data_IF_193819515650
#
_entry.id   IF_193819515650
#
_cell.length_a   1.000
_cell.length_b   1.000
_cell.length_c   1.000
_cell.angle_alpha   90.00
_cell.angle_beta   90.00
_cell.angle_gamma   90.00
#
_symmetry.space_group_name_H-M   'P 1'
#
loop_
_entity.id
_entity.type
_entity.pdbx_description
1 polymer ?
#
# COMPACT_ATOMS: atom_id res chain seq x y z
N UNK A 1 -0.10 19.24 -5.65
CA UNK A 1 0.35 19.30 -7.13
C UNK A 1 -0.89 19.96 -7.84
N UNK A 2 -2.10 20.31 -7.58
CA UNK A 2 -3.18 20.95 -8.68
C UNK A 2 -2.93 22.43 -9.13
N UNK A 3 -3.22 22.37 -10.33
CA UNK A 3 -2.93 24.03 -10.81
C UNK A 3 -4.18 24.85 -10.62
N UNK A 4 -4.05 26.28 -10.13
CA UNK A 4 -4.77 26.92 -10.15
C UNK A 4 -5.32 27.43 -11.44
N UNK A 5 -6.66 28.01 -11.80
CA UNK A 5 -6.89 28.76 -12.76
C UNK A 5 -5.72 29.55 -13.26
N UNK A 6 -5.26 30.63 -11.83
CA UNK A 6 -4.11 32.02 -12.16
C UNK A 6 -3.37 31.10 -12.09
N UNK A 7 -2.72 30.31 -11.83
CA UNK A 7 -0.84 29.71 -11.85
C UNK A 7 -0.83 29.47 -13.33
N UNK A 8 -2.30 28.70 -14.08
CA UNK A 8 -2.24 28.08 -15.31
C UNK A 8 -2.38 29.47 -16.31
N UNK A 9 -3.08 30.29 -15.78
CA UNK A 9 -2.90 31.32 -17.13
C UNK A 9 -1.25 32.00 -17.00
N UNK A 10 -1.01 31.88 -15.56
CA UNK A 10 1.19 32.86 -15.59
C UNK A 10 1.35 31.75 -16.33
N UNK A 11 1.43 30.71 -16.45
CA UNK A 11 2.14 29.63 -17.01
C UNK A 11 1.98 29.58 -18.38
N UNK A 12 0.62 29.64 -19.30
CA UNK A 12 0.08 29.87 -20.81
C UNK A 12 1.30 30.73 -21.89
N UNK A 13 1.62 32.15 -20.74
CA UNK A 13 2.18 33.26 -21.90
C UNK A 13 1.12 34.26 -22.65
N UNK A 14 1.77 35.01 -23.08
CA UNK A 14 0.08 35.81 -23.85
C UNK A 14 -0.12 35.41 -25.17
N UNK A 15 0.51 34.35 -26.05
CA UNK A 15 0.73 33.79 -27.07
C UNK A 15 0.83 32.10 -27.51
N UNK A 16 0.00 31.80 -26.23
CA UNK A 16 -0.06 29.67 -26.40
C UNK A 16 -1.35 29.53 -27.16
N UNK A 17 -1.80 28.39 -27.60
CA UNK A 17 -2.45 27.12 -28.21
C UNK A 17 -3.71 27.14 -26.71
N UNK A 18 -4.33 27.43 -26.73
CA UNK A 18 -6.13 27.38 -25.26
C UNK A 18 -5.58 26.17 -24.97
N UNK A 19 -5.52 25.76 -23.43
CA UNK A 19 -5.46 24.69 -23.04
C UNK A 19 -6.49 23.50 -23.50
N UNK A 20 -7.46 24.17 -24.00
CA UNK A 20 -8.61 23.08 -24.68
C UNK A 20 -8.10 22.96 -25.99
N UNK A 21 -7.32 23.83 -27.23
CA UNK A 21 -6.99 23.14 -28.13
C UNK A 21 -5.49 22.78 -28.33
N UNK A 22 -5.01 22.70 -27.15
CA UNK A 22 -3.54 21.85 -26.76
C UNK A 22 -4.34 20.45 -26.76
N UNK A 23 -5.01 20.04 -25.59
CA UNK A 23 -5.34 18.54 -25.39
C UNK A 23 -6.30 18.36 -26.57
N UNK A 24 -7.01 18.76 -27.72
CA UNK A 24 -7.88 18.83 -28.77
C UNK A 24 -6.65 18.24 -30.12
N UNK A 25 -5.70 19.16 -29.90
CA UNK A 25 -4.01 18.73 -31.12
C UNK A 25 -4.07 17.48 -30.66
N UNK A 26 -3.71 17.50 -29.16
CA UNK A 26 -3.19 15.85 -28.64
C UNK A 26 -4.08 14.99 -29.12
N UNK A 27 -4.95 14.85 -28.74
CA UNK A 27 -6.38 13.96 -29.20
C UNK A 27 -6.53 13.54 -30.70
N UNK A 28 -6.25 14.83 -31.43
CA UNK A 28 -6.11 14.28 -33.05
C UNK A 28 -4.86 13.73 -33.74
N UNK A 29 -3.79 14.13 -33.18
CA UNK A 29 -2.71 13.24 -33.54
C UNK A 29 -2.60 12.18 -33.36
N UNK A 30 -2.90 11.49 -31.65
CA UNK A 30 -3.14 9.84 -31.28
C UNK A 30 -3.87 9.38 -32.26
N UNK A 31 -5.09 9.77 -33.31
CA UNK A 31 -6.12 9.51 -34.02
C UNK A 31 -5.50 9.36 -35.52
N UNK A 32 -4.47 10.63 -35.74
CA UNK A 32 -4.64 10.36 -37.64
C UNK A 32 -2.70 10.47 -37.28
N UNK A 33 -1.78 9.60 -36.52
CA UNK A 33 -0.59 9.87 -36.89
C UNK A 33 -0.50 7.85 -36.88
N UNK A 34 0.59 7.84 -37.84
CA UNK A 34 1.03 6.34 -38.17
C UNK A 34 1.92 5.78 -37.34
N UNK A 35 2.92 6.39 -36.87
CA UNK A 35 3.74 6.37 -35.88
C UNK A 35 3.97 5.90 -34.51
N UNK A 36 3.83 4.37 -33.69
CA UNK A 36 3.71 4.81 -33.03
C UNK A 36 4.61 4.89 -31.19
N UNK A 37 5.55 5.22 -31.49
CA UNK A 37 6.28 5.62 -30.89
C UNK A 37 5.40 7.45 -30.28
N UNK A 38 5.05 7.94 -31.48
CA UNK A 38 4.09 9.55 -31.59
C UNK A 38 3.19 8.91 -30.63
N UNK A 39 2.12 8.07 -30.96
CA UNK A 39 0.92 7.56 -30.03
C UNK A 39 1.47 7.56 -28.51
N UNK A 40 2.08 6.70 -28.79
CA UNK A 40 2.80 6.49 -26.72
C UNK A 40 2.72 7.92 -26.43
N UNK A 41 4.01 8.82 -27.14
CA UNK A 41 4.40 9.90 -26.35
C UNK A 41 2.69 10.20 -25.79
N UNK A 42 2.03 11.05 -27.37
CA UNK A 42 0.66 11.66 -27.56
C UNK A 42 -0.12 11.38 -25.93
N UNK A 43 -0.30 9.80 -25.75
CA UNK A 43 -1.19 9.18 -25.34
C UNK A 43 -0.62 9.25 -23.56
N UNK A 44 0.85 9.09 -23.59
CA UNK A 44 0.97 9.74 -22.25
C UNK A 44 1.14 10.71 -21.41
N UNK A 45 1.34 11.97 -22.56
CA UNK A 45 1.27 13.29 -22.44
C UNK A 45 -0.64 13.45 -21.84
N UNK A 46 -1.40 12.68 -22.54
CA UNK A 46 -2.61 12.94 -21.82
C UNK A 46 -2.87 12.40 -20.83
N UNK A 47 -2.83 11.58 -20.30
CA UNK A 47 -2.51 10.75 -19.30
C UNK A 47 -2.01 11.68 -17.96
N UNK A 48 -0.63 11.93 -18.15
CA UNK A 48 -0.55 13.32 -16.97
C UNK A 48 -1.41 14.32 -16.66
N UNK A 49 -2.12 15.20 -18.24
CA UNK A 49 -2.44 16.22 -18.45
C UNK A 49 -4.18 15.53 -17.11
N UNK A 50 -4.49 14.34 -17.04
CA UNK A 50 -5.74 13.67 -16.48
C UNK A 50 -5.09 13.73 -15.24
N UNK A 51 -4.12 13.72 -14.57
CA UNK A 51 -3.88 14.00 -13.20
C UNK A 51 -5.01 15.89 -12.29
N UNK A 52 -5.05 16.30 -13.16
CA UNK A 52 -5.83 17.97 -12.58
C UNK A 52 -6.46 18.07 -13.14
N UNK A 53 -7.92 17.98 -12.02
CA UNK A 53 -9.00 18.35 -12.16
C UNK A 53 -9.63 19.24 -13.14
N UNK A 54 -8.73 20.48 -13.36
CA UNK A 54 -9.27 21.76 -14.05
C UNK A 54 -9.23 21.50 -15.50
N UNK A 55 -8.62 20.27 -16.10
CA UNK A 55 -8.59 19.57 -17.19
C UNK A 55 -9.89 18.60 -17.68
N UNK A 56 -10.70 17.82 -16.61
CA UNK A 56 -11.83 17.60 -16.55
C UNK A 56 -13.44 17.45 -17.47
N UNK A 57 -13.55 19.09 -17.76
CA UNK A 57 -14.94 19.32 -18.51
C UNK A 57 -13.98 19.31 -20.09
N UNK A 58 -12.72 19.73 -19.98
CA UNK A 58 -12.39 19.36 -21.45
C UNK A 58 -12.06 18.03 -22.10
N UNK A 59 -11.36 17.18 -21.24
CA UNK A 59 -11.22 15.52 -20.70
C UNK A 59 -12.83 14.98 -21.66
N UNK A 60 -13.62 15.68 -21.14
CA UNK A 60 -14.98 14.43 -21.60
C UNK A 60 -15.30 15.55 -23.04
N UNK A 61 -15.19 16.93 -23.14
CA UNK A 61 -15.46 17.39 -24.17
C UNK A 61 -14.87 16.87 -25.55
N UNK A 62 -13.71 16.83 -25.07
CA UNK A 62 -12.43 16.16 -26.24
C UNK A 62 -12.76 14.34 -26.45
N UNK A 63 -13.52 13.41 -25.57
CA UNK A 63 -13.60 12.17 -24.96
C UNK A 63 -12.43 11.70 -25.10
N UNK A 64 -11.57 12.25 -24.37
CA UNK A 64 -10.31 11.49 -24.01
C UNK A 64 -10.48 9.70 -23.47
N UNK A 65 -11.75 10.11 -22.48
CA UNK A 65 -11.94 9.05 -21.65
C UNK A 65 -11.73 7.40 -22.71
N UNK A 66 -12.90 7.81 -24.32
CA UNK A 66 -12.84 6.98 -24.85
C UNK A 66 -11.50 6.30 -25.40
N UNK A 67 -11.24 7.13 -26.08
CA UNK A 67 -9.81 7.31 -26.22
C UNK A 67 -8.43 6.29 -25.34
N UNK A 68 -8.94 5.87 -24.06
CA UNK A 68 -7.90 5.19 -22.92
C UNK A 68 -8.83 4.04 -23.31
N UNK A 69 -10.29 3.98 -23.09
CA UNK A 69 -10.88 2.89 -23.30
C UNK A 69 -10.26 1.80 -24.39
N UNK A 70 -10.62 2.50 -25.31
CA UNK A 70 -10.79 1.76 -26.71
C UNK A 70 -8.73 1.49 -27.02
N UNK A 71 -8.03 2.03 -26.44
CA UNK A 71 -6.54 1.30 -25.88
C UNK A 71 -6.15 0.81 -25.22
N UNK A 72 -7.49 0.09 -24.05
CA UNK A 72 -7.30 -1.03 -23.77
C UNK A 72 -7.22 -2.33 -24.09
N UNK A 73 -7.41 -2.49 -25.45
CA UNK A 73 -7.78 -3.89 -25.98
C UNK A 73 -6.93 -3.77 -27.25
N UNK A 74 -5.31 -2.70 -27.42
CA UNK A 74 -4.71 -3.13 -27.88
C UNK A 74 -3.43 -3.73 -27.54
N UNK A 75 -2.45 -4.27 -28.77
CA UNK A 75 -1.60 -5.47 -28.44
C UNK A 75 -0.21 -4.61 -27.34
N UNK A 76 -0.09 -3.40 -27.89
CA UNK A 76 1.01 -2.81 -27.37
C UNK A 76 0.58 -2.15 -25.37
N UNK A 77 1.37 -3.22 -24.83
CA UNK A 77 1.40 -3.29 -23.56
C UNK A 77 1.47 -1.42 -22.79
N UNK A 78 2.59 -1.04 -23.41
CA UNK A 78 2.99 0.48 -22.75
C UNK A 78 1.98 1.60 -23.47
N UNK A 79 1.53 1.02 -24.76
CA UNK A 79 0.01 1.77 -25.04
C UNK A 79 -1.15 1.99 -24.11
N UNK A 80 -1.17 0.55 -23.36
CA UNK A 80 -2.00 -0.09 -22.80
C UNK A 80 -1.65 0.43 -20.84
N UNK A 81 -0.32 0.46 -20.54
CA UNK A 81 -0.29 1.35 -19.18
C UNK A 81 -0.43 2.65 -19.05
N UNK A 82 -0.53 3.74 -20.09
CA UNK A 82 -0.93 4.35 -20.49
C UNK A 82 -2.10 5.23 -20.41
N UNK A 83 -2.94 4.53 -20.87
CA UNK A 83 -4.37 4.56 -20.79
C UNK A 83 -5.04 4.40 -19.77
N UNK A 84 -4.44 2.94 -18.85
CA UNK A 84 -5.00 2.26 -17.85
C UNK A 84 -4.58 3.68 -16.64
N UNK A 85 -3.69 4.18 -16.68
CA UNK A 85 -2.55 5.67 -15.83
C UNK A 85 -3.63 6.39 -15.92
N UNK A 86 -4.04 6.41 -17.86
CA UNK A 86 -4.66 7.84 -17.82
C UNK A 86 -6.44 7.88 -17.24
N UNK A 87 -6.99 6.68 -16.94
CA UNK A 87 -8.26 6.09 -16.67
C UNK A 87 -8.06 6.10 -15.19
N UNK A 88 -7.17 5.90 -14.54
CA UNK A 88 -6.76 5.70 -12.76
C UNK A 88 -6.93 7.35 -12.47
N UNK A 89 -6.38 8.07 -13.44
CA UNK A 89 -6.29 9.52 -12.86
C UNK A 89 -7.41 10.37 -13.10
N UNK A 90 -8.59 9.70 -13.68
CA UNK A 90 -9.60 10.36 -14.25
C UNK A 90 -11.28 9.66 -13.49
N UNK A 91 -10.70 8.76 -13.30
CA UNK A 91 -11.75 7.88 -12.22
C UNK A 91 -12.36 8.11 -10.74
N UNK A 92 -11.45 9.25 -10.39
CA UNK A 92 -11.97 10.00 -8.86
C UNK A 92 -12.61 10.83 -9.19
N UNK A 93 -12.76 11.27 -10.04
CA UNK A 93 -14.20 12.38 -10.11
C UNK A 93 -15.23 11.47 -10.67
N UNK A 94 -16.85 11.87 -9.90
CA UNK A 94 -18.19 11.04 -9.92
C UNK A 94 -18.30 11.18 -11.46
N UNK A 95 -18.20 11.99 -12.61
CA UNK A 95 -18.90 12.23 -13.44
C UNK A 95 -18.44 11.03 -14.73
N UNK A 96 -16.83 10.91 -14.40
CA UNK A 96 -15.96 10.40 -15.21
C UNK A 96 -15.94 9.19 -14.94
N UNK A 97 -16.08 8.84 -13.70
CA UNK A 97 -16.73 7.75 -12.86
C UNK A 97 -17.99 7.10 -13.42
N UNK A 98 -19.35 7.74 -13.57
CA UNK A 98 -20.55 7.33 -14.14
C UNK A 98 -20.35 6.96 -15.87
N UNK A 99 -19.41 8.20 -16.62
CA UNK A 99 -18.74 7.56 -18.06
C UNK A 99 -18.10 6.62 -18.45
N UNK A 100 -17.00 5.95 -17.56
CA UNK A 100 -16.49 4.99 -17.67
C UNK A 100 -17.51 3.99 -17.47
N UNK A 101 -18.17 3.78 -16.49
CA UNK A 101 -19.08 3.06 -15.96
C UNK A 101 -20.09 2.42 -17.06
N UNK A 102 -20.43 3.35 -17.86
CA UNK A 102 -21.77 3.39 -19.09
C UNK A 102 -21.13 2.89 -20.56
N UNK A 103 -19.41 3.02 -20.48
CA UNK A 103 -18.73 2.73 -21.77
C UNK A 103 -18.05 0.86 -21.15
N UNK A 104 -18.79 0.62 -20.26
CA UNK A 104 -18.19 -1.31 -20.42
C UNK A 104 -16.89 -0.73 -19.62
N UNK A 105 -16.26 -0.03 -18.97
CA UNK A 105 -14.97 0.02 -18.25
C UNK A 105 -14.75 -0.94 -17.80
N UNK A 106 -15.65 -1.50 -16.85
CA UNK A 106 -15.42 -2.47 -15.99
C UNK A 106 -14.40 -3.70 -16.83
N UNK A 107 -15.78 -4.29 -17.55
CA UNK A 107 -15.35 -5.51 -18.43
C UNK A 107 -13.93 -5.29 -19.05
N UNK A 108 -13.80 -3.97 -19.72
CA UNK A 108 -12.41 -3.90 -20.51
C UNK A 108 -11.28 -3.94 -19.46
N UNK A 109 -11.48 -3.48 -18.32
CA UNK A 109 -10.45 -3.52 -17.03
C UNK A 109 -10.19 -4.78 -16.44
N UNK A 110 -11.09 -5.78 -16.32
CA UNK A 110 -10.97 -6.53 -15.90
C UNK A 110 -10.48 -7.75 -17.04
N UNK A 111 -10.21 -7.65 -18.01
CA UNK A 111 -9.73 -8.31 -18.93
C UNK A 111 -7.98 -8.41 -19.10
N UNK A 112 -7.48 -7.44 -18.43
CA UNK A 112 -6.36 -6.89 -18.15
C UNK A 112 -5.76 -7.43 -16.92
N UNK A 113 -6.45 -8.10 -16.12
CA UNK A 113 -6.35 -8.80 -14.76
C UNK A 113 -5.28 -9.94 -15.31
N UNK A 114 -5.44 -10.47 -16.38
CA UNK A 114 -4.69 -11.59 -16.83
C UNK A 114 -3.40 -11.40 -17.39
N UNK A 115 -2.83 -10.20 -17.47
CA UNK A 115 -1.74 -9.84 -17.94
C UNK A 115 -0.48 -10.15 -16.49
N UNK A 116 0.80 -10.19 -17.12
CA UNK A 116 1.87 -10.61 -16.43
C UNK A 116 2.30 -9.21 -15.82
N UNK A 117 1.83 -7.83 -16.54
CA UNK A 117 2.94 -6.66 -15.91
C UNK A 117 1.82 -6.15 -14.42
N UNK A 118 3.05 -6.39 -13.42
CA UNK A 118 2.45 -5.56 -12.52
C UNK A 118 1.46 -4.80 -11.79
N UNK A 119 2.20 -3.64 -12.99
CA UNK A 119 2.07 -2.16 -12.83
C UNK A 119 0.49 -1.80 -13.18
N UNK A 120 -0.11 -2.73 -14.15
CA UNK A 120 -0.76 -2.50 -15.28
C UNK A 120 -1.84 -3.21 -14.46
N UNK A 121 -1.83 -4.14 -13.67
CA UNK A 121 -2.56 -5.41 -12.62
C UNK A 121 -2.76 -4.09 -11.45
N UNK A 122 -2.13 -3.82 -11.04
CA UNK A 122 -2.04 -3.12 -9.75
C UNK A 122 -3.22 -1.51 -9.76
N UNK A 123 -2.65 -0.93 -11.06
CA UNK A 123 -3.78 0.26 -11.70
C UNK A 123 -5.59 -0.07 -11.95
N UNK A 124 -4.74 -1.26 -12.64
CA UNK A 124 -6.66 -1.92 -12.71
C UNK A 124 -7.43 -2.08 -11.46
N UNK A 125 -6.85 -3.06 -10.32
CA UNK A 125 -7.71 -3.07 -9.58
C UNK A 125 -7.49 -2.01 -9.07
N UNK A 126 -7.41 -0.60 -8.89
CA UNK A 126 -6.86 0.34 -8.06
C UNK A 126 -8.36 1.01 -8.40
N UNK A 127 -8.52 1.45 -9.99
CA UNK A 127 -9.38 1.40 -10.59
C UNK A 127 -10.93 0.84 -10.55
N UNK A 128 -10.94 -0.35 -10.76
CA UNK A 128 -11.67 -1.01 -9.76
C UNK A 128 -12.49 -1.18 -8.43
N UNK A 129 -11.71 -0.56 -7.94
CA UNK A 129 -11.92 -0.33 -6.07
C UNK A 129 -12.61 0.91 -6.63
N UNK A 130 -11.96 2.03 -6.94
CA UNK A 130 -12.63 3.45 -7.07
C UNK A 130 -14.05 3.40 -7.99
N UNK A 131 -14.37 2.40 -8.92
CA UNK A 131 -15.49 2.44 -9.20
C UNK A 131 -16.53 1.85 -9.45
N UNK A 132 -16.28 1.39 -7.58
CA UNK A 132 -17.11 0.46 -7.12
C UNK A 132 -18.55 1.64 -6.24
N UNK A 133 -19.29 1.63 -6.37
CA UNK A 133 -20.87 2.32 -5.74
C UNK A 133 -21.97 1.14 -6.10
N UNK A 134 -23.28 1.80 -5.48
CA UNK A 134 -24.44 0.55 -5.66
C UNK A 134 -24.63 -0.23 -6.57
N UNK A 135 -24.52 0.24 -7.58
CA UNK A 135 -24.79 -0.38 -8.85
C UNK A 135 -23.73 -1.28 -9.26
N UNK A 136 -22.54 -0.84 -9.53
CA UNK A 136 -21.33 -1.36 -10.37
C UNK A 136 -20.52 -2.46 -9.26
N UNK A 137 -21.45 -2.20 -7.36
CA UNK A 137 -20.22 -3.31 -6.90
C UNK A 137 -20.53 -4.65 -6.80
N UNK A 138 -21.54 -4.85 -7.49
CA UNK A 138 -21.59 -6.72 -7.93
C UNK A 138 -20.98 -7.44 -8.73
N UNK A 139 -20.42 -6.48 -10.17
CA UNK A 139 -19.88 -6.70 -11.25
C UNK A 139 -18.73 -6.70 -11.12
N UNK A 140 -18.23 -5.64 -10.42
CA UNK A 140 -16.63 -5.36 -9.97
C UNK A 140 -16.62 -6.50 -8.66
N UNK A 141 -16.82 -7.09 -8.08
CA UNK A 141 -16.66 -8.03 -7.11
C UNK A 141 -16.80 -9.07 -7.63
N UNK A 142 -17.02 -9.71 -8.71
CA UNK A 142 -17.76 -11.14 -8.94
C UNK A 142 -16.50 -10.90 -9.66
N UNK A 143 -16.10 -10.06 -10.76
CA UNK A 143 -15.12 -10.17 -11.77
C UNK A 143 -13.70 -10.15 -10.96
N UNK A 144 -13.46 -9.70 -9.92
CA UNK A 144 -12.36 -9.58 -9.19
C UNK A 144 -12.21 -10.95 -8.23
N UNK A 145 -13.32 -11.50 -7.86
CA UNK A 145 -13.34 -12.64 -6.91
C UNK A 145 -12.42 -13.67 -8.22
N UNK A 146 -13.66 -14.11 -9.02
CA UNK A 146 -13.09 -14.90 -10.32
C UNK A 146 -12.03 -14.79 -10.77
N UNK A 147 -11.43 -13.63 -10.95
CA UNK A 147 -9.88 -13.90 -11.71
C UNK A 147 -8.63 -13.99 -10.49
N UNK A 148 -9.27 -13.36 -9.45
CA UNK A 148 -8.36 -13.43 -7.74
C UNK A 148 -8.34 -15.06 -7.22
N UNK A 149 -9.23 -15.99 -7.65
CA UNK A 149 -9.07 -17.23 -7.38
C UNK A 149 -8.57 -17.98 -8.27
N UNK A 150 -8.25 -17.26 -9.38
CA UNK A 150 -7.36 -18.19 -10.14
C UNK A 150 -5.88 -17.62 -10.02
N UNK A 151 -5.19 -16.68 -9.70
CA UNK A 151 -4.51 -15.96 -9.06
C UNK A 151 -4.13 -16.84 -7.91
N UNK A 152 -5.12 -17.30 -6.55
CA UNK A 152 -4.57 -17.94 -5.67
C UNK A 152 -4.22 -19.57 -6.04
N UNK A 153 -5.12 -20.19 -7.05
CA UNK A 153 -4.69 -21.38 -7.10
C UNK A 153 -3.14 -21.51 -7.97
N UNK A 154 -2.40 -20.28 -8.28
CA UNK A 154 -0.55 -20.37 -8.52
C UNK A 154 -0.47 -20.26 -7.00
N UNK A 155 -1.03 -19.61 -6.20
CA UNK A 155 -0.57 -19.41 -5.08
C UNK A 155 -0.40 -20.93 -4.29
N UNK A 156 -1.90 -21.75 -4.46
CA UNK A 156 -2.48 -22.88 -3.68
C UNK A 156 -0.60 -24.00 -4.27
N UNK A 157 -0.61 -24.14 -5.52
CA UNK A 157 0.53 -24.93 -6.05
C UNK A 157 1.88 -24.99 -5.10
N UNK A 158 2.15 -23.55 -5.00
CA UNK A 158 3.31 -23.26 -4.57
C UNK A 158 3.53 -23.83 -3.07
N UNK A 159 2.13 -23.28 -2.38
CA UNK A 159 2.12 -23.30 -0.62
C UNK A 159 1.94 -25.26 -0.71
N UNK A 160 1.14 -25.70 -1.88
CA UNK A 160 1.23 -27.17 -1.50
C UNK A 160 2.89 -27.91 -1.53
N UNK A 161 3.52 -27.56 -2.47
CA UNK A 161 5.44 -28.03 -2.41
C UNK A 161 5.82 -27.29 -1.02
N UNK A 162 5.45 -26.45 -0.69
CA UNK A 162 5.98 -25.81 0.92
C UNK A 162 5.51 -26.85 1.87
N UNK A 163 4.29 -27.13 2.38
CA UNK A 163 3.73 -27.89 2.92
C UNK A 163 3.94 -29.54 2.94
N UNK A 164 4.22 -30.34 1.36
CA UNK A 164 5.16 -31.53 1.09
C UNK A 164 6.47 -31.58 1.57
N UNK A 165 7.67 -30.28 1.09
CA UNK A 165 8.35 -30.16 1.44
C UNK A 165 8.42 -30.28 3.12
N UNK A 166 7.86 -29.31 4.02
CA UNK A 166 7.57 -29.40 5.13
C UNK A 166 7.80 -31.13 5.73
N UNK A 167 6.69 -31.87 5.44
CA UNK A 167 6.33 -33.06 6.09
C UNK A 167 7.73 -34.12 5.25
N UNK A 168 8.63 -33.77 4.77
CA UNK A 168 9.95 -34.49 4.36
C UNK A 168 10.64 -34.24 4.64
N UNK A 169 10.68 -33.03 5.40
CA UNK A 169 12.02 -32.93 6.64
C UNK A 169 11.93 -33.31 7.67
N UNK A 170 13.03 -33.91 8.11
CA UNK A 170 13.93 -34.44 9.39
C UNK A 170 14.85 -33.81 9.69
N UNK A 171 15.31 -34.12 11.01
CA UNK A 171 16.30 -33.62 12.28
C UNK A 171 17.30 -34.38 11.27
N UNK A 172 18.51 -33.70 10.98
CA UNK A 172 19.79 -34.53 10.32
C UNK A 172 19.95 -34.03 8.77
N UNK A 173 18.49 -33.52 8.22
CA UNK A 173 18.69 -33.11 6.73
C UNK A 173 19.69 -32.31 6.87
N UNK A 174 20.29 -32.23 5.53
CA UNK A 174 21.77 -30.95 5.39
C UNK A 174 21.44 -30.47 4.06
N UNK A 175 21.71 -29.44 3.48
CA UNK A 175 21.80 -28.78 2.27
C UNK A 175 23.19 -27.77 2.32
N UNK A 176 24.10 -27.89 0.85
CA UNK A 176 25.13 -27.18 0.94
C UNK A 176 24.80 -25.80 -0.55
N UNK A 177 25.44 -25.00 -0.05
CA UNK A 177 25.06 -23.94 -1.15
C UNK A 177 27.33 -23.45 -1.41
N UNK A 178 27.48 -23.64 -2.80
CA UNK A 178 29.13 -22.93 -2.91
C UNK A 178 28.67 -21.94 -3.49
N UNK A 179 29.49 -20.49 -3.21
CA UNK A 179 29.33 -19.38 -3.65
C UNK A 179 30.43 -18.92 -3.62
N UNK A 180 31.27 -18.60 -4.81
CA UNK A 180 32.15 -17.50 -4.62
C UNK A 180 32.16 -16.06 -4.36
N UNK A 181 32.50 -15.13 -3.54
CA UNK A 181 32.49 -13.98 -2.79
C UNK A 181 33.37 -13.15 -3.50
N UNK A 182 32.69 -12.12 -4.57
CA UNK A 182 33.28 -11.06 -5.16
C UNK A 182 33.45 -10.14 -4.35
N UNK A 183 34.29 -9.23 -5.39
CA UNK A 183 34.29 -7.81 -4.81
C UNK A 183 33.37 -6.51 -5.38
N UNK A 184 32.46 -7.11 -6.24
CA UNK A 184 31.20 -6.47 -6.72
C UNK A 184 30.04 -6.55 -5.57
N UNK A 185 30.24 -8.41 -5.22
CA UNK A 185 29.23 -8.37 -3.88
C UNK A 185 29.61 -7.17 -2.40
N UNK A 186 30.90 -7.25 -2.36
CA UNK A 186 31.37 -6.41 -1.45
C UNK A 186 30.93 -4.99 -1.44
N UNK A 187 31.15 -4.27 -2.80
CA UNK A 187 30.85 -2.99 -3.54
C UNK A 187 29.04 -2.68 -3.24
N UNK A 188 28.31 -3.86 -3.45
CA UNK A 188 26.55 -3.80 -3.74
C UNK A 188 26.30 -3.86 -2.26
N UNK A 189 27.14 -4.78 -1.38
CA UNK A 189 26.91 -4.80 -0.26
C UNK A 189 26.69 -3.02 0.78
N UNK A 190 28.21 -2.69 0.48
CA UNK A 190 28.50 -1.06 0.94
C UNK A 190 27.82 -0.35 0.57
N UNK A 191 26.94 -0.28 -0.86
CA UNK A 191 26.14 0.55 -1.51
C UNK A 191 24.79 0.70 -0.66
N UNK A 192 24.60 -0.43 -0.25
CA UNK A 192 23.19 -0.96 0.17
C UNK A 192 23.02 -0.64 2.08
N UNK A 193 24.12 -0.67 2.71
CA UNK A 193 24.20 -0.59 4.01
C UNK A 193 24.88 0.56 4.24
N UNK A 194 25.42 1.38 3.53
CA UNK A 194 26.60 2.71 3.81
C UNK A 194 27.80 2.22 4.39
N UNK A 195 28.52 0.95 4.62
CA UNK A 195 29.61 0.31 5.05
C UNK A 195 30.28 0.23 4.50
N UNK A 196 30.92 1.66 4.70
CA UNK A 196 32.70 1.74 2.82
C UNK A 196 33.62 1.45 4.33
N UNK A 197 33.44 0.81 5.34
CA UNK A 197 35.07 0.66 5.81
C UNK A 197 36.14 0.47 4.99
N UNK A 198 37.51 1.33 4.83
CA UNK A 198 38.79 0.65 4.22
C UNK A 198 39.07 -0.57 4.18
N UNK A 199 38.55 -1.24 5.48
CA UNK A 199 39.39 -2.75 5.56
C UNK A 199 38.69 -3.66 4.06
N UNK A 200 37.79 -3.24 3.80
CA UNK A 200 36.63 -3.83 2.69
C UNK A 200 37.18 -3.68 1.11
N UNK A 201 38.01 -2.18 1.29
CA UNK A 201 38.35 -1.82 -0.31
C UNK A 201 39.97 -1.53 -0.67
N UNK A 202 40.02 -1.19 0.86
CA UNK A 202 41.66 -0.53 0.41
C UNK A 202 42.79 -1.89 1.04
N UNK A 203 42.44 -2.94 1.32
CA UNK A 203 43.58 -3.59 2.04
C UNK A 203 43.47 -4.88 0.19
N UNK A 204 44.67 -5.60 0.43
CA UNK A 204 45.31 -5.99 -1.07
C UNK A 204 44.36 -7.25 -1.68
N UNK A 205 43.24 -7.83 -0.10
CA UNK A 205 42.39 -8.71 -0.34
C UNK A 205 41.23 -8.57 -0.14
N UNK A 206 40.75 -7.25 0.17
CA UNK A 206 38.91 -7.17 0.38
C UNK A 206 38.24 -7.66 1.09
N UNK A 207 38.44 -7.78 2.65
CA UNK A 207 38.01 -8.38 3.35
C UNK A 207 36.52 -8.57 3.22
N UNK A 208 35.67 -9.43 3.18
CA UNK A 208 33.99 -9.34 3.22
C UNK A 208 33.66 -9.17 4.55
N UNK A 209 32.29 -8.03 4.40
CA UNK A 209 31.68 -7.99 5.75
C UNK A 209 30.95 -8.94 6.28
N UNK A 210 31.25 -9.62 7.36
CA UNK A 210 30.62 -10.66 8.44
C UNK A 210 29.35 -10.36 8.13
N UNK A 211 28.53 -9.68 8.11
CA UNK A 211 26.80 -9.15 7.78
C UNK A 211 26.30 -9.50 6.13
N UNK A 212 27.49 -9.30 5.27
CA UNK A 212 27.11 -10.42 3.99
C UNK A 212 26.92 -11.33 4.12
N UNK A 213 28.08 -12.21 4.65
CA UNK A 213 27.61 -13.55 4.77
C UNK A 213 26.74 -14.08 5.61
N UNK A 214 26.13 -13.52 6.86
CA UNK A 214 25.04 -13.37 7.01
C UNK A 214 23.58 -13.56 6.24
N UNK A 215 23.83 -12.64 5.41
CA UNK A 215 22.98 -11.84 4.13
C UNK A 215 22.25 -13.37 3.23
N UNK A 216 23.50 -14.28 3.20
CA UNK A 216 23.56 -15.65 1.96
C UNK A 216 22.97 -16.41 2.96
N UNK A 217 23.15 -16.63 4.53
CA UNK A 217 22.21 -17.28 5.03
C UNK A 217 20.51 -16.94 5.23
N UNK A 218 20.54 -16.15 5.15
CA UNK A 218 19.10 -15.40 4.99
C UNK A 218 18.30 -15.87 4.08
N UNK A 219 19.08 -15.59 2.86
CA UNK A 219 18.97 -16.04 1.24
C UNK A 219 18.26 -17.58 1.23
N UNK A 220 19.45 -18.44 1.98
CA UNK A 220 19.39 -19.85 1.87
C UNK A 220 18.21 -20.33 2.46
N UNK A 221 17.83 -19.74 4.13
CA UNK A 221 16.76 -20.26 4.52
C UNK A 221 15.00 -19.61 4.30
N UNK A 222 15.23 -18.68 3.65
CA UNK A 222 14.02 -17.53 3.14
C UNK A 222 14.03 -18.55 1.20
N UNK A 223 14.63 -19.41 0.40
CA UNK A 223 14.35 -19.89 -0.49
C UNK A 223 14.58 -21.14 -0.78
N UNK A 224 15.28 -21.68 -0.06
CA UNK A 224 15.90 -23.10 -0.21
C UNK A 224 15.42 -24.33 0.59
N UNK A 225 15.83 -24.01 2.18
CA UNK A 225 15.55 -24.81 2.79
C UNK A 225 15.30 -24.21 4.77
N UNK A 226 14.39 -23.98 4.96
CA UNK A 226 13.06 -24.44 4.91
C UNK A 226 12.37 -23.66 3.88
N UNK A 227 12.62 -22.46 3.17
CA UNK A 227 12.13 -21.62 2.05
C UNK A 227 11.31 -21.09 1.93
N UNK A 228 10.36 -20.98 1.46
CA UNK A 228 9.55 -19.43 1.49
C UNK A 228 8.43 -19.82 2.18
N UNK A 229 8.47 -18.58 3.12
CA UNK A 229 7.10 -18.46 4.34
C UNK A 229 8.11 -18.32 5.59
N UNK A 230 9.55 -18.60 5.65
CA UNK A 230 10.83 -18.45 6.66
C UNK A 230 10.90 -17.29 7.25
N UNK A 231 10.65 -17.54 8.73
CA UNK A 231 11.06 -16.21 9.30
C UNK A 231 12.28 -16.29 10.07
N UNK A 232 13.19 -15.75 9.90
CA UNK A 232 14.66 -16.16 11.05
C UNK A 232 13.71 -15.13 12.16
N UNK A 233 13.96 -15.52 13.56
CA UNK A 233 13.86 -15.37 14.86
C UNK A 233 15.25 -14.77 15.70
N UNK A 234 15.79 -15.50 15.37
CA UNK A 234 17.22 -15.33 16.32
C UNK A 234 18.48 -16.01 15.39
N UNK A 235 19.49 -15.26 15.50
CA UNK A 235 21.04 -15.68 14.83
C UNK A 235 22.05 -15.49 15.75
N UNK A 236 22.65 -16.21 15.81
CA UNK A 236 24.16 -16.28 16.87
C UNK A 236 25.63 -16.82 15.73
N UNK A 237 26.08 -15.82 15.37
CA UNK A 237 27.31 -15.80 14.15
C UNK A 237 28.65 -15.51 15.51
N UNK A 238 29.66 -16.23 14.42
CA UNK A 238 31.35 -15.82 15.15
C UNK A 238 32.06 -16.15 13.72
N UNK A 239 32.93 -15.37 13.10
CA UNK A 239 33.65 -14.99 12.58
C UNK A 239 35.19 -15.41 12.64
N UNK A 240 35.65 -17.06 12.87
CA UNK A 240 36.64 -17.41 13.20
C UNK A 240 37.95 -17.01 12.52
N UNK A 241 37.55 -16.95 10.75
CA UNK A 241 38.27 -16.60 9.62
C UNK A 241 38.13 -16.03 8.89
N UNK A 242 39.48 -14.75 8.75
CA UNK A 242 38.83 -14.05 7.27
C UNK A 242 38.44 -14.55 6.18
N UNK A 243 37.39 -13.89 5.96
CA UNK A 243 36.59 -14.28 4.18
C UNK A 243 37.50 -12.94 2.90
N UNK A 244 37.86 -13.40 1.96
CA UNK A 244 38.12 -12.24 1.06
C UNK A 244 37.67 -12.02 0.40
N UNK A 245 37.54 -11.09 -0.83
CA UNK A 245 37.14 -11.46 -2.17
C UNK A 245 38.21 -12.36 -3.10
N UNK A 246 37.28 -13.14 -4.09
CA UNK A 246 37.89 -14.17 -4.76
C UNK A 246 37.41 -15.58 -3.76
N UNK A 247 37.39 -15.89 -2.05
CA UNK A 247 37.18 -17.01 -1.74
C UNK A 247 36.00 -17.42 -2.53
N UNK A 248 36.31 -18.84 -2.45
CA UNK A 248 35.16 -19.53 -2.51
C UNK A 248 34.84 -20.54 -1.55
N UNK A 249 33.49 -20.48 -0.78
CA UNK A 249 32.66 -20.72 0.55
C UNK A 249 31.83 -21.27 -0.15
N UNK A 250 31.82 -22.86 0.49
CA UNK A 250 30.83 -23.89 0.80
C UNK A 250 29.66 -23.21 2.33
N UNK A 251 28.49 -23.12 1.77
CA UNK A 251 27.48 -22.93 3.14
C UNK A 251 26.81 -24.26 3.13
N UNK A 252 27.29 -25.06 4.18
CA UNK A 252 26.08 -25.83 4.83
C UNK A 252 25.14 -25.64 5.79
N UNK A 253 23.91 -26.13 5.49
CA UNK A 253 22.89 -25.98 6.77
C UNK A 253 22.08 -27.46 7.29
N UNK A 254 22.79 -27.50 8.23
CA UNK A 254 22.26 -28.86 8.83
C UNK A 254 20.58 -28.21 9.69
N UNK A 255 19.53 -29.49 9.43
CA UNK A 255 18.77 -28.98 10.77
C UNK A 255 18.70 -29.82 11.90
N UNK A 256 18.64 -29.21 13.13
CA UNK A 256 19.39 -29.55 14.33
C UNK A 256 17.91 -30.22 14.74
N UNK A 257 16.98 -29.52 15.09
CA UNK A 257 15.28 -30.17 15.31
C UNK A 257 14.39 -29.05 14.59
N UNK A 258 13.48 -29.88 14.35
CA UNK A 258 11.67 -29.06 13.78
C UNK A 258 10.63 -29.35 14.65
N UNK A 259 10.91 -28.20 14.91
CA UNK A 259 9.33 -28.27 16.60
C UNK A 259 8.56 -26.81 16.17
N UNK A 260 8.10 -25.62 16.65
CA UNK A 260 7.36 -24.74 16.49
C UNK A 260 8.36 -23.80 15.98
N UNK A 261 9.54 -23.78 16.39
CA UNK A 261 10.61 -23.28 16.24
C UNK A 261 11.81 -23.80 15.42
N UNK A 262 12.05 -24.02 14.14
CA UNK A 262 13.46 -25.20 13.91
C UNK A 262 14.77 -24.23 14.05
N UNK A 263 15.62 -24.92 14.46
CA UNK A 263 17.32 -25.01 14.83
C UNK A 263 17.58 -25.47 13.90
N UNK A 264 19.08 -24.90 13.34
CA UNK A 264 19.68 -24.78 12.32
C UNK A 264 21.20 -24.76 12.92
N UNK A 265 22.25 -25.72 12.65
CA UNK A 265 23.59 -25.36 12.57
C UNK A 265 24.27 -24.88 10.92
N UNK A 266 25.04 -23.67 11.03
CA UNK A 266 25.31 -23.35 10.01
C UNK A 266 26.88 -23.14 9.68
N UNK A 267 27.84 -24.02 9.21
CA UNK A 267 29.16 -24.23 8.68
C UNK A 267 29.75 -23.69 7.47
N UNK A 268 30.45 -22.64 7.62
CA UNK A 268 31.23 -21.99 6.06
C UNK A 268 32.76 -22.78 6.17
N UNK A 269 32.78 -23.09 4.82
CA UNK A 269 33.62 -24.30 4.29
C UNK A 269 34.61 -23.91 3.19
N UNK A 270 35.85 -22.86 3.60
CA UNK A 270 36.78 -22.38 2.82
C UNK A 270 36.91 -23.39 1.54
N UNK A 271 36.82 -23.44 0.23
CA UNK A 271 37.44 -24.71 -0.42
C UNK A 271 38.69 -24.70 -1.38
N UNK A 272 39.32 -22.91 -1.43
CA UNK A 272 40.32 -22.94 -1.82
C UNK A 272 41.58 -22.47 -0.42
N UNK A 273 40.92 -22.57 0.45
CA UNK A 273 42.09 -22.92 1.46
C UNK A 273 42.37 -24.48 2.24
N UNK A 274 43.38 -24.24 2.02
CA UNK A 274 43.84 -25.64 2.89
C UNK A 274 43.70 -25.54 4.55
N UNK A 275 42.13 -25.14 4.83
CA UNK A 275 41.81 -24.55 6.01
C UNK A 275 40.60 -25.30 6.62
N UNK A 276 40.66 -26.22 7.98
CA UNK A 276 39.83 -26.82 8.62
C UNK A 276 38.16 -26.39 8.75
N UNK A 277 37.05 -26.96 8.21
CA UNK A 277 36.04 -26.57 8.74
C UNK A 277 35.74 -25.53 10.38
N UNK A 278 35.01 -24.45 10.11
CA UNK A 278 35.03 -23.28 11.31
C UNK A 278 33.98 -23.65 11.47
N UNK A 279 32.98 -24.31 12.52
CA UNK A 279 31.79 -24.33 12.94
C UNK A 279 30.88 -22.76 13.43
N UNK A 280 30.51 -22.07 12.79
CA UNK A 280 29.30 -21.62 12.75
C UNK A 280 27.78 -21.29 13.53
N UNK A 281 27.99 -20.76 14.63
CA UNK A 281 26.71 -21.92 15.40
C UNK A 281 25.22 -21.06 15.35
N UNK A 282 24.22 -21.77 15.83
CA UNK A 282 22.67 -21.84 16.03
C UNK A 282 22.20 -20.79 15.19
N UNK A 283 21.38 -21.07 14.07
CA UNK A 283 20.14 -20.30 13.71
C UNK A 283 18.83 -20.68 13.73
N UNK A 284 18.18 -19.79 14.60
CA UNK A 284 16.98 -20.34 14.84
C UNK A 284 15.47 -19.62 14.32
N UNK A 285 15.02 -20.51 13.52
CA UNK A 285 13.94 -19.84 12.42
C UNK A 285 12.35 -20.38 12.70
N UNK A 286 11.26 -19.55 12.70
CA UNK A 286 10.04 -19.89 12.82
C UNK A 286 9.50 -19.90 11.33
N UNK A 287 8.91 -21.18 11.03
CA UNK A 287 8.11 -21.45 9.92
C UNK A 287 7.22 -21.28 9.92
N UNK A 288 5.96 -20.07 8.85
CA UNK A 288 4.99 -19.97 8.67
C UNK A 288 4.52 -20.81 7.42
N UNK A 289 4.08 -22.02 8.59
CA UNK A 289 2.78 -23.31 7.54
C UNK A 289 1.86 -22.45 8.05
N UNK A 290 1.07 -22.06 6.91
CA UNK A 290 -0.44 -21.85 6.34
C UNK A 290 -1.24 -23.16 6.72
N UNK A 291 -1.60 -23.65 7.43
CA UNK A 291 -2.28 -24.01 8.29
C UNK A 291 -3.48 -23.13 9.81
N UNK A 292 -4.51 -22.86 9.44
CA UNK A 292 -4.83 -21.90 9.95
C UNK A 292 -4.84 -21.98 11.99
N UNK A 293 -4.82 -20.56 12.80
CA UNK A 293 -5.26 -20.92 13.69
C UNK A 293 -6.07 -22.00 14.24
N UNK A 294 -5.05 -22.38 15.37
CA UNK A 294 -5.24 -23.47 16.18
C UNK A 294 -6.92 -22.99 17.10
N UNK A 295 -7.57 -23.52 16.17
CA UNK A 295 -9.04 -23.66 16.93
C UNK A 295 -8.47 -24.21 17.97
N UNK A 296 -8.59 -23.86 19.56
CA UNK A 296 -8.70 -24.88 20.74
C UNK A 296 -9.60 -23.80 21.13
N UNK A 297 -10.99 -23.48 20.51
CA UNK A 297 -12.75 -24.02 21.38
C UNK A 297 -12.65 -24.87 21.01
N UNK A 298 -13.24 -25.83 21.83
CA UNK A 298 -14.03 -26.87 22.30
C UNK A 298 -15.49 -26.79 21.88
N UNK A 299 -16.14 -26.92 20.60
CA UNK A 299 -17.40 -26.67 20.66
C UNK A 299 -18.00 -28.05 21.50
N UNK A 300 -18.48 -27.83 22.81
CA UNK A 300 -20.00 -28.32 23.50
C UNK A 300 -20.75 -28.33 22.55
N UNK A 301 -22.13 -29.25 22.48
CA UNK A 301 -22.67 -28.74 21.60
C UNK A 301 -24.21 -28.90 22.79
N UNK A 302 -24.71 -27.34 22.56
CA UNK A 302 -25.73 -26.69 23.33
C UNK A 302 -26.87 -26.37 22.70
N UNK A 303 -27.75 -27.05 22.46
CA UNK A 303 -29.15 -26.32 21.41
C UNK A 303 -29.21 -24.64 21.72
N UNK A 304 -30.06 -24.42 20.26
CA UNK A 304 -30.86 -23.02 20.47
C UNK A 304 -30.83 -21.77 20.94
N UNK A 305 -30.33 -21.14 20.61
CA UNK A 305 -30.88 -19.75 19.96
C UNK A 305 -29.94 -19.14 19.28
N UNK A 306 -30.10 -18.29 18.01
CA UNK A 306 -30.03 -17.75 17.28
C UNK A 306 -29.86 -16.23 18.23
N UNK A 307 -28.34 -15.40 17.66
CA UNK A 307 -28.06 -14.11 17.80
C UNK A 307 -27.26 -13.64 17.26
N UNK A 308 -27.45 -13.41 15.48
CA UNK A 308 -26.09 -12.82 14.51
C UNK A 308 -25.62 -12.26 15.77
N UNK A 309 -24.30 -11.63 15.59
CA UNK A 309 -23.38 -10.78 15.70
C UNK A 309 -22.30 -10.89 14.78
N UNK A 310 -22.34 -9.45 13.70
CA UNK A 310 -21.87 -9.63 12.78
C UNK A 310 -20.63 -8.58 12.83
N UNK A 311 -19.47 -9.90 12.30
CA UNK A 311 -18.16 -9.12 12.75
C UNK A 311 -17.95 -8.04 11.34
N UNK A 312 -18.03 -6.77 12.02
CA UNK A 312 -17.58 -5.44 11.10
C UNK A 312 -16.12 -5.22 10.69
N UNK A 313 -16.05 -5.10 9.40
CA UNK A 313 -14.49 -4.55 9.19
C UNK A 313 -14.11 -3.46 9.12
N UNK A 314 -12.72 -3.29 9.41
CA UNK A 314 -12.15 -1.89 9.89
C UNK A 314 -12.49 -1.05 8.88
N UNK A 315 -12.77 -0.08 9.07
CA UNK A 315 -13.04 1.18 8.19
C UNK A 315 -11.51 2.14 7.85
N UNK A 316 -10.77 1.63 9.15
CA UNK A 316 -9.34 2.61 8.98
C UNK A 316 -9.98 4.08 10.09
N UNK A 317 -8.78 4.60 10.62
CA UNK A 317 -8.74 5.89 11.98
C UNK A 317 -8.96 6.90 10.97
N UNK A 318 -10.50 7.41 11.06
CA UNK A 318 -10.70 8.79 10.72
C UNK A 318 -11.18 9.92 12.09
N UNK A 319 -10.89 11.01 11.51
CA UNK A 319 -11.18 12.26 12.67
C UNK A 319 -12.14 12.76 11.97
N UNK A 320 -12.84 13.35 13.08
CA UNK A 320 -13.97 14.41 12.82
C UNK A 320 -13.97 15.53 13.92
N UNK A 321 -14.01 16.93 13.08
CA UNK A 321 -14.59 17.98 14.61
C UNK A 321 -16.00 18.17 14.19
N UNK A 322 -16.76 18.09 15.09
CA UNK A 322 -18.51 18.39 15.13
C UNK A 322 -18.27 19.72 16.46
N UNK A 323 -19.22 20.68 15.89
CA UNK A 323 -19.69 21.67 16.91
C UNK A 323 -20.97 21.15 17.34
N UNK A 324 -21.23 22.05 18.11
CA UNK A 324 -21.95 21.60 19.85
C UNK A 324 -23.36 21.69 19.14
N UNK A 325 -23.73 22.61 17.92
CA UNK A 325 -24.98 22.60 17.11
C UNK A 325 -25.18 21.56 16.45
N UNK A 326 -24.28 20.71 15.88
CA UNK A 326 -23.94 19.86 15.38
C UNK A 326 -24.45 18.20 15.68
N UNK A 327 -24.56 17.93 16.75
CA UNK A 327 -24.87 16.64 17.54
C UNK A 327 -25.96 16.90 19.18
N UNK A 328 -26.56 15.93 19.09
CA UNK A 328 -27.06 16.07 20.53
C UNK A 328 -26.36 15.10 21.53
N UNK A 329 -26.40 15.68 22.93
CA UNK A 329 -25.74 15.19 23.99
C UNK A 329 -26.20 14.07 24.39
N UNK A 330 -27.28 13.64 24.29
CA UNK A 330 -28.17 12.20 24.55
C UNK A 330 -27.80 11.01 23.51
N UNK A 331 -27.31 9.77 24.03
CA UNK A 331 -26.40 8.66 23.48
C UNK A 331 -27.53 7.95 22.83
N UNK A 332 -27.78 7.43 21.86
CA UNK A 332 -28.57 6.20 20.85
C UNK A 332 -29.33 6.72 19.92
N UNK A 333 -28.85 7.33 19.13
CA UNK A 333 -29.45 7.46 16.98
C UNK A 333 -27.95 8.27 16.77
N UNK A 334 -27.34 7.38 15.40
CA UNK A 334 -26.40 8.21 14.57
C UNK A 334 -27.79 8.98 13.58
N UNK A 335 -27.15 10.16 13.66
CA UNK A 335 -27.65 11.81 12.88
C UNK A 335 -26.78 11.23 11.63
N UNK A 336 -26.95 11.22 10.56
CA UNK A 336 -26.46 11.43 9.61
C UNK A 336 -25.17 12.98 9.38
N UNK A 337 -24.99 13.55 10.29
CA UNK A 337 -24.31 14.57 9.81
C UNK A 337 -22.67 14.42 9.70
N UNK A 338 -22.71 15.67 8.81
CA UNK A 338 -21.08 15.93 8.32
C UNK A 338 -20.25 16.81 9.58
N UNK A 339 -18.96 16.45 9.79
CA UNK A 339 -18.26 17.63 10.69
C UNK A 339 -17.74 18.43 10.09
N UNK A 340 -17.99 19.53 10.58
CA UNK A 340 -16.93 20.39 10.32
C UNK A 340 -15.59 19.92 9.98
N UNK A 341 -15.18 19.04 10.15
CA UNK A 341 -13.85 19.02 10.13
C UNK A 341 -13.56 17.50 9.88
N UNK A 342 -12.69 16.83 9.11
CA UNK A 342 -12.93 15.34 8.32
C UNK A 342 -11.22 15.13 8.25
N UNK A 343 -10.12 14.39 8.92
CA UNK A 343 -9.30 14.02 8.35
C UNK A 343 -8.80 12.03 8.67
N UNK A 344 -8.69 11.77 7.49
CA UNK A 344 -8.39 10.55 7.71
C UNK A 344 -6.78 9.68 7.42
N UNK A 345 -6.34 9.17 8.56
CA UNK A 345 -4.95 8.36 8.90
C UNK A 345 -4.85 7.06 8.14
N UNK A 346 -3.50 7.49 7.88
CA UNK A 346 -3.08 6.15 7.71
C UNK A 346 -2.68 5.40 8.31
N UNK A 347 -3.49 3.78 8.34
CA UNK A 347 -3.25 2.88 8.58
C UNK A 347 -4.32 1.86 9.25
N UNK A 348 -4.92 1.00 9.95
CA UNK A 348 -5.71 0.06 9.90
C UNK A 348 -5.35 0.24 11.58
N UNK A 349 -6.18 0.10 12.49
CA UNK A 349 -6.44 -0.25 14.27
C UNK A 349 -7.93 -1.13 14.13
N UNK A 350 -6.99 -2.44 15.24
CA UNK A 350 -8.12 -3.29 15.26
C UNK A 350 -9.37 -2.84 15.82
N UNK A 351 -10.40 -3.35 15.78
CA UNK A 351 -11.99 -3.17 16.39
C UNK A 351 -12.12 -3.94 17.50
N UNK A 352 -11.18 -3.20 18.36
CA UNK A 352 -11.03 -3.31 19.77
C UNK A 352 -11.08 -2.11 20.78
N UNK A 353 -11.41 -1.93 21.65
CA UNK A 353 -11.63 -0.95 22.69
C UNK A 353 -9.94 0.28 23.08
N UNK A 354 -9.07 -0.79 22.35
CA UNK A 354 -7.63 -0.43 22.44
C UNK A 354 -7.33 0.19 21.31
N UNK A 355 -7.89 -0.45 19.84
CA UNK A 355 -7.92 0.09 18.44
C UNK A 355 -8.56 1.69 18.36
N UNK A 356 -9.56 1.64 19.15
CA UNK A 356 -9.78 2.98 19.24
C UNK A 356 -8.96 4.24 20.17
N UNK A 357 -8.44 3.67 21.10
CA UNK A 357 -7.59 4.57 21.88
C UNK A 357 -6.49 4.88 20.96
N UNK A 358 -5.72 4.55 20.52
CA UNK A 358 -5.13 4.56 19.30
C UNK A 358 -5.09 5.28 18.16
N UNK A 359 -6.59 5.46 17.80
CA UNK A 359 -7.19 6.67 16.73
C UNK A 359 -7.23 7.73 17.27
N UNK A 360 -7.94 7.90 18.09
CA UNK A 360 -7.93 8.94 19.40
C UNK A 360 -6.56 9.29 19.56
N UNK A 361 -5.52 8.67 19.95
CA UNK A 361 -4.46 9.71 20.11
C UNK A 361 -3.95 10.11 19.16
N UNK A 362 -3.96 9.04 17.74
CA UNK A 362 -3.28 9.97 16.74
C UNK A 362 -3.98 11.27 15.97
N UNK A 363 -5.32 11.37 16.26
CA UNK A 363 -6.44 11.82 16.01
C UNK A 363 -6.12 13.41 16.85
N UNK A 364 -5.62 13.51 18.15
CA UNK A 364 -5.10 14.32 18.61
C UNK A 364 -3.60 15.05 18.20
N UNK A 365 -2.76 14.12 18.15
CA UNK A 365 -1.62 14.28 17.87
C UNK A 365 -1.66 15.48 16.42
N UNK A 366 -2.58 14.96 15.75
CA UNK A 366 -2.62 15.77 14.13
C UNK A 366 -3.38 17.07 14.17
N UNK A 367 -4.81 17.06 15.57
CA UNK A 367 -5.70 18.20 15.21
C UNK A 367 -4.76 19.04 16.42
N UNK A 368 -4.07 18.81 17.24
CA UNK A 368 -3.10 19.47 17.91
C UNK A 368 -2.66 20.80 17.05
N UNK A 369 -1.35 20.46 16.11
CA UNK A 369 -1.12 20.99 14.76
C UNK A 369 -1.97 22.79 14.63
N UNK A 370 -3.47 22.45 14.28
CA UNK A 370 -3.77 23.32 13.55
C UNK A 370 -4.96 23.99 14.54
N UNK A 371 -4.63 23.63 16.00
CA UNK A 371 -5.16 24.64 17.20
C UNK A 371 -4.89 26.16 17.22
N UNK A 372 -3.84 26.55 16.57
CA UNK A 372 -3.23 27.84 16.79
C UNK A 372 -4.55 28.47 15.95
N UNK A 373 -4.53 28.27 14.93
CA UNK A 373 -5.67 28.63 13.44
C UNK A 373 -6.98 27.95 13.68
N UNK A 374 -7.43 27.05 14.78
CA UNK A 374 -8.98 26.57 14.49
C UNK A 374 -9.96 27.08 13.92
N UNK A 375 -9.62 28.86 14.82
CA UNK A 375 -11.22 29.61 14.21
C UNK A 375 -11.28 29.46 13.47
N UNK A 376 -9.98 30.24 12.28
CA UNK A 376 -10.42 30.74 10.94
C UNK A 376 -10.46 29.18 10.05
N UNK A 377 -10.00 28.20 10.32
CA UNK A 377 -9.93 26.90 9.50
C UNK A 377 -11.50 26.63 9.90
N UNK A 378 -12.19 26.82 11.41
CA UNK A 378 -13.64 26.09 11.50
C UNK A 378 -14.81 27.06 10.68
N UNK A 379 -14.51 28.21 10.98
CA UNK A 379 -15.51 29.32 10.07
C UNK A 379 -15.31 29.40 8.53
N UNK A 380 -14.39 28.78 8.04
CA UNK A 380 -14.44 28.78 6.32
C UNK A 380 -14.53 27.29 6.34
N UNK A 381 -14.85 26.11 7.26
CA UNK A 381 -15.30 25.07 6.58
C UNK A 381 -16.90 24.72 7.12
N UNK A 382 -17.40 25.68 8.04
CA UNK A 382 -18.67 25.25 7.84
C UNK A 382 -19.83 26.39 7.27
N UNK A 383 -20.39 25.75 6.28
CA UNK A 383 -21.45 26.66 5.98
C UNK A 383 -22.81 27.11 6.23
N UNK A 384 -22.92 27.42 7.41
CA UNK A 384 -23.49 28.30 8.32
C UNK A 384 -22.69 28.94 9.64
N UNK A 385 -23.33 30.83 9.62
CA UNK A 385 -23.14 30.77 10.97
C UNK A 385 -23.30 30.10 12.43
N UNK A 386 -22.33 30.11 13.14
CA UNK A 386 -22.14 29.60 14.60
C UNK A 386 -21.66 30.51 16.20
N UNK A 387 -22.88 30.76 17.14
CA UNK A 387 -22.28 31.69 18.05
C UNK A 387 -21.90 30.28 19.49
N UNK A 388 -21.36 31.13 19.95
CA UNK A 388 -20.87 30.48 21.41
C UNK A 388 -20.81 28.92 21.02
N UNK A 389 -20.36 27.93 20.17
CA UNK A 389 -19.97 27.02 20.09
C UNK A 389 -18.92 26.16 20.62
N UNK A 390 -18.98 24.85 21.10
CA UNK A 390 -17.65 24.10 21.31
C UNK A 390 -17.24 23.03 20.17
N UNK A 391 -15.78 22.68 19.76
CA UNK A 391 -15.45 21.69 18.82
C UNK A 391 -15.59 20.82 19.73
N UNK A 392 -16.03 19.37 19.02
CA UNK A 392 -15.85 18.14 20.03
C UNK A 392 -14.84 17.34 18.83
N UNK A 393 -14.19 16.11 19.51
CA UNK A 393 -13.22 15.16 18.30
C UNK A 393 -14.30 13.80 18.45
N UNK A 394 -14.58 13.59 17.31
CA UNK A 394 -15.28 12.08 17.11
C UNK A 394 -14.38 11.19 16.35
N UNK A 395 -14.28 10.10 16.76
CA UNK A 395 -13.74 9.26 15.55
C UNK A 395 -14.44 7.77 15.10
N UNK A 396 -14.12 7.71 13.70
CA UNK A 396 -14.36 6.22 13.19
C UNK A 396 -12.83 5.08 13.02
N UNK A 397 -13.65 3.88 13.34
CA UNK A 397 -12.66 3.12 13.12
C UNK A 397 -13.01 1.74 12.58
N UNK A 398 -14.27 1.18 13.47
CA UNK A 398 -15.18 0.15 12.76
C UNK A 398 -16.20 0.09 12.73
N UNK A 399 -16.68 1.75 13.56
CA UNK A 399 -18.52 1.42 12.98
C UNK A 399 -18.05 2.44 12.08
N UNK A 400 -19.40 2.26 11.15
CA UNK A 400 -19.92 3.65 9.88
C UNK A 400 -20.19 4.70 10.49
N UNK A 401 -20.59 4.37 11.85
CA UNK A 401 -20.85 6.00 12.82
C UNK A 401 -19.82 6.65 13.65
N UNK A 402 -19.98 7.54 13.76
CA UNK A 402 -19.02 8.46 14.40
C UNK A 402 -19.40 7.94 15.94
N UNK A 403 -17.86 7.68 16.49
CA UNK A 403 -17.90 7.46 18.03
C UNK A 403 -17.14 8.84 18.67
N UNK A 404 -18.15 9.89 19.64
CA UNK A 404 -17.63 10.55 20.72
C UNK A 404 -16.91 10.34 21.29
N UNK A 405 -15.36 10.93 20.99
CA UNK A 405 -14.20 10.77 22.31
C UNK A 405 -14.34 11.48 23.98
N UNK A 406 -15.63 12.42 23.87
CA UNK A 406 -15.80 13.74 24.88
C UNK A 406 -14.56 14.18 25.13
N UNK A 407 -13.58 13.95 24.15
CA UNK A 407 -12.70 15.44 24.01
C UNK A 407 -12.96 16.44 23.37
N UNK A 408 -13.19 17.78 23.99
CA UNK A 408 -13.70 19.54 23.19
C UNK A 408 -12.48 20.58 23.66
N UNK A 409 -12.49 21.28 22.51
CA UNK A 409 -11.31 22.51 22.47
C UNK A 409 -12.38 23.05 23.50
N UNK A 410 -10.71 23.71 24.42
CA UNK A 410 -10.93 25.30 26.02
C UNK A 410 -11.27 26.10 25.34
N UNK A 411 -11.94 26.35 24.53
CA UNK A 411 -12.72 27.87 23.68
C UNK A 411 -13.82 27.30 23.04
N UNK A 412 -14.59 28.75 23.00
CA UNK A 412 -16.04 28.57 21.93
C UNK A 412 -15.55 29.21 20.77
N UNK A 413 -16.45 28.79 19.59
CA UNK A 413 -16.35 29.41 18.21
C UNK A 413 -17.39 30.34 17.89
N UNK A 414 -16.77 31.57 17.40
CA UNK A 414 -17.99 32.77 16.50
C UNK A 414 -17.81 32.61 15.30
N UNK A 415 -18.65 32.31 14.30
CA UNK A 415 -18.76 32.71 12.76
C UNK A 415 -19.67 33.01 11.88
N UNK A 416 -19.23 33.88 11.44
CA UNK A 416 -20.20 34.80 10.87
C UNK A 416 -19.49 35.18 9.38
N UNK A 417 -20.32 34.62 8.15
CA UNK A 417 -19.87 34.69 7.22
C UNK A 417 -18.35 34.11 6.17
N UNK A 418 -18.42 33.04 7.52
CA UNK A 418 -17.31 32.00 7.11
C UNK A 418 -16.42 32.64 7.82
N UNK A 419 -16.23 33.61 8.36
CA UNK A 419 -15.18 34.46 9.16
C UNK A 419 -15.21 34.31 10.54
N UNK A 420 -14.20 34.06 11.74
CA UNK A 420 -14.44 33.98 12.86
C UNK A 420 -14.22 35.48 13.52
N UNK A 421 -14.82 35.78 14.52
CA UNK A 421 -15.50 37.00 15.43
C UNK A 421 -14.97 36.62 16.73
N UNK A 422 -15.02 37.43 17.50
CA UNK A 422 -14.52 37.38 19.00
C UNK A 422 -16.40 37.19 19.36
N UNK A 423 -16.37 36.07 20.69
CA UNK A 423 -17.51 35.61 20.74
C UNK A 423 -17.98 36.93 22.00
N UNK A 424 -19.39 37.36 21.84
CA UNK A 424 -20.14 38.03 23.44
C UNK A 424 -19.85 37.90 24.57
N UNK A 425 -19.58 38.62 25.36
CA UNK A 425 -19.12 38.30 26.56
C UNK A 425 -20.95 38.13 27.28
N UNK A 426 -21.62 38.68 27.13
CA UNK A 426 -23.20 38.78 27.52
C UNK A 426 -23.89 37.26 26.52
#
# INVERSE_FOLDING_TARGET
MFTSKEQLIKRTGKNSIGRYDFLKLLATEFKTTKSKDAKEQVLANLANFAYDPINYGYIRQLKIIDLFLHTLSEDNLKLVRFAVGGICNVCVDPINKLYILRNQGIRLLTSLLSLQDEDIILSVITILIFLINPDSKNEVTTELIEKLSHLSNYKIENSKRSSDILKTLKAGNEISVIKTVTKDDILNFAKLTGDYNPIHFEISNHLVHGALLNGLVSGILGTKIPGPGTIVVEQNFKFPAPCYAGDIIEIKVQIVSIRKIMKYIILYNFINKKKEMYPIFLVFVFFFSSILADNQIKIKPLNNTLKILTNESSIGCICGIFLSGEFKKDNKKSLEENPALIHGLPGVFPCTSIGNKICISKCLDTIIKYLPNSSKILCSSIERDCYKEKAYLFIKNCKSGWINTNLSAGREYCCKDGKPYKCPVF
#
